data_IF_855926820676
#
_entry.id   IF_855926820676
#
_cell.length_a   1.000
_cell.length_b   1.000
_cell.length_c   1.000
_cell.angle_alpha   90.00
_cell.angle_beta   90.00
_cell.angle_gamma   90.00
#
_symmetry.space_group_name_H-M   'P 1'
#
loop_
_entity.id
_entity.type
_entity.pdbx_description
1 polymer ?
#
# COMPACT_ATOMS: atom_id res chain seq x y z
N UNK A 1 -55.24 24.77 -82.26
CA UNK A 1 -54.53 24.01 -83.77
C UNK A 1 -53.21 23.84 -83.00
N UNK A 2 -52.70 22.51 -82.61
CA UNK A 2 -51.58 22.20 -82.30
C UNK A 2 -50.56 22.03 -83.36
N UNK A 3 -49.35 22.98 -82.86
CA UNK A 3 -47.98 23.03 -83.71
C UNK A 3 -46.79 21.79 -83.37
N UNK A 4 -47.24 20.53 -83.88
CA UNK A 4 -46.00 19.63 -83.51
C UNK A 4 -44.44 20.46 -83.65
N UNK A 5 -43.57 21.14 -82.86
CA UNK A 5 -42.26 20.84 -83.22
C UNK A 5 -41.75 18.89 -82.86
N UNK A 6 -41.35 18.31 -84.18
CA UNK A 6 -40.47 16.99 -84.05
C UNK A 6 -39.00 17.43 -84.11
N UNK A 7 -38.32 16.90 -83.35
CA UNK A 7 -36.75 16.51 -83.01
C UNK A 7 -36.45 16.88 -84.68
N UNK A 8 -35.12 17.42 -85.06
CA UNK A 8 -33.92 17.37 -85.95
C UNK A 8 -32.84 16.52 -85.15
N UNK A 9 -33.38 15.18 -85.42
CA UNK A 9 -32.61 14.09 -85.34
C UNK A 9 -30.92 14.25 -85.62
N UNK A 10 -30.01 14.59 -85.58
CA UNK A 10 -29.22 14.90 -86.22
C UNK A 10 -28.60 13.59 -86.92
N UNK A 11 -29.21 13.21 -87.84
CA UNK A 11 -27.50 12.09 -88.77
C UNK A 11 -26.11 12.77 -88.31
N UNK A 12 -25.78 12.06 -88.03
CA UNK A 12 -24.15 11.74 -87.92
C UNK A 12 -23.98 10.39 -88.51
N UNK A 13 -23.14 10.23 -89.25
CA UNK A 13 -22.60 8.80 -90.33
C UNK A 13 -21.96 8.29 -88.97
N UNK A 14 -22.53 6.54 -89.72
CA UNK A 14 -22.43 5.48 -88.55
C UNK A 14 -21.12 5.32 -88.43
N UNK A 15 -19.66 5.81 -89.08
CA UNK A 15 -18.59 5.24 -88.71
C UNK A 15 -18.28 6.51 -87.36
N UNK A 16 -18.55 7.56 -87.61
CA UNK A 16 -18.38 9.04 -86.56
C UNK A 16 -19.43 8.04 -85.12
N UNK A 17 -20.39 7.54 -84.92
CA UNK A 17 -21.14 7.28 -83.50
C UNK A 17 -20.49 5.99 -83.15
N UNK A 18 -19.87 5.08 -83.52
CA UNK A 18 -19.22 3.82 -83.37
C UNK A 18 -18.06 4.54 -82.51
N UNK A 19 -17.02 5.01 -82.89
CA UNK A 19 -15.94 5.74 -82.41
C UNK A 19 -15.95 6.76 -81.31
N UNK A 20 -17.34 7.34 -80.91
CA UNK A 20 -17.77 8.04 -79.90
C UNK A 20 -17.60 6.79 -78.61
N UNK A 21 -18.34 5.87 -78.94
CA UNK A 21 -19.15 4.63 -78.22
C UNK A 21 -17.93 3.87 -77.35
N UNK A 22 -16.93 3.81 -78.34
CA UNK A 22 -15.19 3.22 -78.27
C UNK A 22 -14.52 4.46 -77.03
N UNK A 23 -14.51 5.32 -77.10
CA UNK A 23 -13.85 6.66 -76.58
C UNK A 23 -14.68 6.26 -75.02
N UNK A 24 -15.74 6.58 -75.22
CA UNK A 24 -17.04 7.02 -74.19
C UNK A 24 -16.49 5.74 -73.53
N UNK A 25 -16.30 4.22 -73.64
CA UNK A 25 -15.90 2.96 -72.82
C UNK A 25 -14.98 2.79 -72.55
N UNK A 26 -13.69 3.53 -73.29
CA UNK A 26 -12.18 3.48 -72.48
C UNK A 26 -12.29 4.93 -71.78
N UNK A 27 -12.93 5.54 -71.67
CA UNK A 27 -12.33 6.28 -70.47
C UNK A 27 -13.24 5.90 -69.56
N UNK A 28 -14.54 5.50 -69.70
CA UNK A 28 -15.75 4.62 -68.47
C UNK A 28 -14.38 3.66 -67.87
N UNK A 29 -13.64 2.71 -68.67
CA UNK A 29 -12.21 2.06 -68.29
C UNK A 29 -11.46 2.54 -67.22
N UNK A 30 -10.94 3.53 -67.64
CA UNK A 30 -10.20 4.10 -67.09
C UNK A 30 -10.56 4.74 -65.92
N UNK A 31 -11.56 5.34 -65.41
CA UNK A 31 -12.40 6.04 -64.48
C UNK A 31 -12.83 4.90 -63.17
N UNK A 32 -12.72 3.77 -64.12
CA UNK A 32 -12.90 2.44 -62.73
C UNK A 32 -12.29 1.83 -62.36
N UNK A 33 -10.88 1.86 -63.14
CA UNK A 33 -9.74 1.55 -62.80
C UNK A 33 -8.78 2.60 -61.41
N UNK A 34 -8.84 3.84 -61.52
CA UNK A 34 -8.79 5.03 -61.13
C UNK A 34 -9.69 4.80 -59.70
N UNK A 35 -11.11 4.15 -59.11
CA UNK A 35 -11.62 4.30 -58.44
C UNK A 35 -11.53 2.60 -57.75
N UNK A 36 -11.13 1.76 -58.48
CA UNK A 36 -10.38 0.61 -57.93
C UNK A 36 -8.74 0.32 -56.99
N UNK A 37 -8.20 1.59 -57.74
CA UNK A 37 -6.84 1.96 -57.14
C UNK A 37 -7.16 3.13 -56.00
N UNK A 38 -7.51 3.97 -55.99
CA UNK A 38 -8.24 4.03 -54.76
C UNK A 38 -8.85 3.60 -53.62
N UNK A 39 -9.69 2.59 -54.01
CA UNK A 39 -10.35 2.15 -52.76
C UNK A 39 -9.40 0.78 -52.34
N UNK A 40 -8.14 0.36 -52.97
CA UNK A 40 -6.99 -0.62 -52.42
C UNK A 40 -6.38 0.19 -51.50
N UNK A 41 -5.65 1.42 -51.87
CA UNK A 41 -5.22 2.94 -51.14
C UNK A 41 -5.71 2.20 -49.75
N UNK A 42 -7.30 2.73 -50.07
CA UNK A 42 -8.34 2.91 -48.74
C UNK A 42 -8.09 1.52 -47.66
N UNK A 43 -8.20 0.42 -48.15
CA UNK A 43 -8.14 -0.90 -47.81
C UNK A 43 -6.80 -1.60 -46.91
N UNK A 44 -5.70 -0.65 -47.43
CA UNK A 44 -4.52 -0.49 -46.49
C UNK A 44 -4.12 0.05 -45.81
N UNK A 45 -4.41 1.25 -45.52
CA UNK A 45 -4.78 2.47 -44.67
C UNK A 45 -5.75 1.91 -43.54
N UNK A 46 -7.06 1.64 -44.00
CA UNK A 46 -7.53 0.66 -42.70
C UNK A 46 -7.14 -0.36 -42.29
N UNK A 47 -6.39 -1.31 -42.73
CA UNK A 47 -6.14 -2.65 -42.18
C UNK A 47 -4.51 -2.23 -41.37
N UNK A 48 -4.15 -1.63 -41.86
CA UNK A 48 -2.64 -0.50 -41.16
C UNK A 48 -3.27 0.10 -39.48
N UNK A 49 -4.05 0.96 -39.77
CA UNK A 49 -5.57 1.39 -38.73
C UNK A 49 -5.97 -0.01 -37.94
N UNK A 50 -6.48 -0.94 -38.30
CA UNK A 50 -6.90 -2.10 -37.31
C UNK A 50 -5.89 -2.93 -37.13
N UNK A 51 -4.65 -2.79 -37.59
CA UNK A 51 -3.42 -3.75 -36.67
C UNK A 51 -2.65 -2.97 -35.53
N UNK A 52 -2.91 -1.27 -35.55
CA UNK A 52 -2.72 -0.28 -34.02
C UNK A 52 -3.77 -0.57 -33.28
N UNK A 53 -5.46 -0.85 -33.33
CA UNK A 53 -6.21 -1.21 -32.68
C UNK A 53 -6.04 -1.76 -31.72
N UNK A 54 -5.39 -3.02 -31.73
CA UNK A 54 -5.40 -3.93 -30.77
C UNK A 54 -4.20 -3.98 -29.73
N UNK A 55 -2.85 -3.10 -30.25
CA UNK A 55 -2.00 -2.49 -28.90
C UNK A 55 -2.69 -1.40 -28.60
N UNK A 56 -3.03 -1.03 -29.44
CA UNK A 56 -3.70 0.30 -28.33
C UNK A 56 -4.53 -0.10 -27.25
N UNK A 57 -5.28 -0.92 -27.32
CA UNK A 57 -6.41 -1.13 -26.94
C UNK A 57 -5.83 -1.79 -25.46
N UNK A 58 -4.61 -2.60 -25.63
CA UNK A 58 -3.94 -3.37 -24.48
C UNK A 58 -2.92 -2.83 -23.76
N UNK A 59 -2.12 -1.45 -24.32
CA UNK A 59 -1.85 -0.38 -23.69
C UNK A 59 -2.64 0.57 -22.81
N UNK A 60 -3.94 0.44 -23.32
CA UNK A 60 -4.89 1.35 -22.14
C UNK A 60 -5.64 0.33 -21.17
N UNK A 61 -5.45 -0.58 -21.56
CA UNK A 61 -6.06 -1.87 -20.42
C UNK A 61 -4.98 -2.19 -19.33
N UNK A 62 -3.37 -2.05 -19.95
CA UNK A 62 -2.39 -2.19 -18.87
C UNK A 62 -2.40 -0.84 -18.12
N UNK A 63 -2.98 0.41 -18.81
CA UNK A 63 -2.67 1.38 -17.72
C UNK A 63 -3.40 1.76 -16.75
N UNK A 64 -5.00 1.32 -17.50
CA UNK A 64 -6.11 1.26 -16.12
C UNK A 64 -6.06 0.19 -15.33
N UNK A 65 -5.28 -0.86 -15.06
CA UNK A 65 -5.05 -1.76 -14.08
C UNK A 65 -4.32 -1.54 -13.25
N UNK A 66 -3.09 -0.70 -14.25
CA UNK A 66 -1.62 -0.36 -12.96
C UNK A 66 -2.39 0.98 -12.21
N UNK A 67 -2.84 2.05 -12.92
CA UNK A 67 -4.11 2.98 -12.00
C UNK A 67 -4.84 2.42 -11.04
N UNK A 68 -5.60 1.45 -11.20
CA UNK A 68 -6.69 0.16 -10.16
C UNK A 68 -5.69 -0.30 -8.87
N UNK A 69 -4.76 -0.62 -9.68
CA UNK A 69 -3.71 -1.20 -8.77
C UNK A 69 -3.48 0.43 -7.79
N UNK A 70 -2.38 0.71 -8.20
CA UNK A 70 -1.95 1.58 -7.83
C UNK A 70 -3.19 3.02 -6.73
N UNK A 71 -4.22 3.16 -6.81
CA UNK A 71 -5.27 3.64 -6.44
C UNK A 71 -5.47 2.47 -4.80
N UNK A 72 -6.09 1.58 -5.12
CA UNK A 72 -5.96 0.51 -4.22
C UNK A 72 -5.16 0.26 -3.37
N UNK A 73 -3.84 0.38 -3.54
CA UNK A 73 -1.98 0.55 -2.67
C UNK A 73 -2.46 2.08 -2.16
N UNK A 74 -2.76 2.84 -2.66
CA UNK A 74 -2.62 4.41 -1.67
C UNK A 74 -4.20 4.71 -0.68
N UNK A 75 -5.30 4.15 -1.02
CA UNK A 75 -6.27 3.84 -0.35
C UNK A 75 -5.96 3.23 0.69
N UNK A 76 -5.31 1.67 0.75
CA UNK A 76 -5.01 0.91 1.77
C UNK A 76 -4.45 1.43 2.58
N UNK A 77 -3.18 2.45 2.54
CA UNK A 77 -1.79 2.85 3.05
C UNK A 77 -2.62 4.35 3.75
N UNK A 78 -3.34 4.98 2.91
CA UNK A 78 -4.12 6.12 3.73
C UNK A 78 -4.61 5.86 4.83
N UNK A 79 -6.01 4.55 5.07
CA UNK A 79 -6.45 4.06 6.32
C UNK A 79 -5.67 3.03 7.04
N UNK A 80 -4.12 2.74 7.09
CA UNK A 80 -3.58 2.30 8.15
C UNK A 80 -2.92 3.60 8.67
N UNK A 81 -2.20 4.56 7.86
CA UNK A 81 -2.04 5.75 8.15
C UNK A 81 -2.64 6.64 8.83
N UNK A 82 -4.11 6.75 8.83
CA UNK A 82 -5.31 7.39 9.73
C UNK A 82 -5.59 6.76 11.00
N UNK A 83 -5.09 5.48 10.99
CA UNK A 83 -5.21 4.34 12.34
C UNK A 83 -4.30 4.90 12.97
N UNK A 84 -3.04 4.44 12.78
CA UNK A 84 -1.98 5.03 13.52
C UNK A 84 -1.75 6.34 14.14
N UNK A 85 -2.31 6.89 13.14
CA UNK A 85 -1.91 8.58 13.61
C UNK A 85 -3.21 8.52 14.98
N UNK A 86 -4.45 8.01 14.89
CA UNK A 86 -5.61 8.18 15.96
C UNK A 86 -5.01 7.60 16.80
N UNK A 87 -4.29 6.37 17.09
CA UNK A 87 -4.06 5.83 18.02
C UNK A 87 -2.71 6.53 18.74
N UNK A 88 -1.57 7.08 18.21
CA UNK A 88 -0.62 8.03 18.24
C UNK A 88 -1.47 9.56 19.21
N UNK A 89 -2.21 10.03 18.57
CA UNK A 89 -3.34 11.16 19.06
C UNK A 89 -3.92 10.59 20.45
N UNK A 90 -4.65 9.71 20.14
CA UNK A 90 -4.76 9.19 21.60
C UNK A 90 -4.43 9.23 23.14
N UNK A 91 -3.03 8.55 22.43
CA UNK A 91 -2.17 8.56 23.70
C UNK A 91 -1.18 9.70 23.68
N UNK A 92 -1.09 10.55 23.06
CA UNK A 92 -0.58 11.80 23.49
C UNK A 92 -1.27 13.30 24.15
N UNK A 93 -2.83 13.19 23.03
CA UNK A 93 -3.19 14.26 23.09
C UNK A 93 -4.51 14.24 23.87
N UNK A 94 -5.79 13.44 23.59
CA UNK A 94 -6.77 13.01 24.31
C UNK A 94 -7.46 11.52 23.04
N UNK A 95 -7.81 10.39 24.14
CA UNK A 95 -8.56 9.31 23.60
C UNK A 95 -9.53 9.66 23.10
N UNK A 96 -10.37 10.50 23.13
CA UNK A 96 -11.77 11.01 23.33
C UNK A 96 -11.86 10.66 21.21
N UNK A 97 -13.12 9.96 21.05
CA UNK A 97 -12.72 10.02 19.84
C UNK A 97 -13.61 11.15 19.07
N UNK A 98 -13.09 11.60 17.96
CA UNK A 98 -12.93 12.97 17.74
C UNK A 98 -13.12 13.15 15.56
N UNK A 99 -13.88 13.69 14.92
CA UNK A 99 -13.36 13.89 13.56
C UNK A 99 -12.42 14.48 13.15
N UNK A 100 -11.49 14.64 13.32
CA UNK A 100 -10.47 15.38 12.47
C UNK A 100 -9.57 14.67 12.00
N UNK A 101 -9.10 15.17 10.82
CA UNK A 101 -8.30 14.88 9.87
C UNK A 101 -6.90 14.47 10.25
N UNK A 102 -6.32 13.26 9.29
CA UNK A 102 -5.34 13.01 9.71
C UNK A 102 -4.19 14.34 10.52
N UNK A 103 -4.06 15.23 9.13
CA UNK A 103 -3.25 16.38 9.20
C UNK A 103 -3.51 16.92 10.63
N UNK A 104 -4.54 17.36 10.85
CA UNK A 104 -5.27 18.09 12.24
C UNK A 104 -5.26 17.22 13.62
N UNK A 105 -5.05 15.91 13.48
CA UNK A 105 -4.11 15.20 14.55
C UNK A 105 -3.03 15.02 14.84
N UNK A 106 -2.08 15.12 13.70
CA UNK A 106 -0.33 15.19 13.62
C UNK A 106 -0.31 16.80 14.21
N UNK A 107 -0.68 17.70 14.03
CA UNK A 107 -0.71 18.83 14.10
C UNK A 107 -0.91 19.20 16.04
N UNK A 108 -2.06 18.35 16.57
CA UNK A 108 -1.95 18.74 17.90
C UNK A 108 -1.24 17.63 18.49
N UNK A 109 -0.48 16.79 17.95
CA UNK A 109 0.80 15.76 18.90
C UNK A 109 1.84 17.01 18.90
N UNK A 110 2.56 17.20 17.67
CA UNK A 110 3.33 18.42 17.50
C UNK A 110 3.39 19.18 18.20
N UNK A 111 2.03 19.87 18.47
CA UNK A 111 1.68 20.95 19.40
C UNK A 111 1.71 20.22 20.90
N UNK A 112 1.54 19.37 21.17
CA UNK A 112 1.55 18.84 22.46
C UNK A 112 3.36 18.53 22.96
N UNK A 113 4.06 18.27 22.02
CA UNK A 113 5.41 17.82 21.94
C UNK A 113 6.20 19.13 22.42
N UNK A 114 5.94 19.93 21.82
CA UNK A 114 6.44 20.99 21.73
C UNK A 114 6.21 21.57 23.37
N UNK A 115 4.54 21.73 23.45
CA UNK A 115 4.36 22.38 25.14
C UNK A 115 5.71 21.25 25.94
N UNK A 116 5.59 19.93 25.69
CA UNK A 116 5.97 19.20 26.85
C UNK A 116 7.78 19.19 26.78
N UNK A 117 8.31 19.76 25.41
CA UNK A 117 9.77 20.15 25.16
C UNK A 117 10.04 21.86 25.81
N UNK A 118 9.09 22.75 26.28
CA UNK A 118 9.07 23.71 26.22
C UNK A 118 8.90 23.77 28.63
N UNK A 119 8.48 22.89 28.66
CA UNK A 119 8.33 22.48 29.71
C UNK A 119 9.38 21.89 30.73
N UNK A 120 10.25 20.87 29.98
CA UNK A 120 11.51 20.12 30.35
C UNK A 120 12.17 21.25 30.10
N UNK A 121 12.80 22.01 29.34
CA UNK A 121 13.40 22.95 29.25
C UNK A 121 13.66 23.75 30.40
N UNK A 122 11.89 24.69 30.90
CA UNK A 122 11.89 25.28 31.81
C UNK A 122 12.48 25.17 33.47
N UNK A 123 12.70 23.87 33.45
CA UNK A 123 12.90 22.75 34.87
C UNK A 123 14.20 23.53 35.44
N UNK A 124 14.11 24.54 36.38
CA UNK A 124 15.23 24.32 36.94
C UNK A 124 16.62 23.60 37.29
N UNK A 125 18.12 23.34 36.86
CA UNK A 125 19.05 22.84 37.09
C UNK A 125 18.73 22.28 38.45
N UNK A 126 19.22 22.67 39.51
CA UNK A 126 19.13 22.39 40.30
C UNK A 126 17.85 21.84 41.43
N UNK A 127 16.31 21.87 40.52
CA UNK A 127 15.30 21.16 40.71
C UNK A 127 15.53 19.28 40.13
N UNK A 128 16.25 19.63 39.07
CA UNK A 128 17.04 18.50 38.28
C UNK A 128 18.05 17.62 38.80
N UNK A 129 18.84 18.03 39.75
CA UNK A 129 19.75 17.15 40.47
C UNK A 129 19.24 16.51 41.90
N UNK A 130 18.06 17.84 42.26
CA UNK A 130 17.60 17.22 43.38
C UNK A 130 16.83 15.74 43.31
N UNK A 131 16.20 15.78 42.51
CA UNK A 131 15.20 14.50 41.39
C UNK A 131 16.05 13.66 41.73
N UNK A 132 17.17 13.54 40.76
CA UNK A 132 18.38 12.40 40.39
C UNK A 132 19.07 12.04 41.92
N UNK A 133 19.54 12.96 42.16
CA UNK A 133 19.75 12.37 43.98
C UNK A 133 18.34 11.97 44.60
N UNK A 134 17.15 11.87 44.53
CA UNK A 134 16.41 11.40 45.64
C UNK A 134 15.82 9.78 44.42
N UNK A 135 16.40 9.58 43.23
CA UNK A 135 16.13 8.83 42.45
C UNK A 135 17.42 7.70 43.32
N UNK A 136 18.09 8.15 42.90
CA UNK A 136 19.35 7.02 43.65
C UNK A 136 19.40 6.54 44.64
N UNK A 137 18.80 8.02 45.67
CA UNK A 137 18.46 6.92 46.69
C UNK A 137 17.67 6.04 47.22
N UNK A 138 16.36 6.34 46.44
CA UNK A 138 15.55 5.40 46.18
C UNK A 138 15.50 3.91 45.46
N UNK A 139 16.92 3.93 44.58
CA UNK A 139 17.27 2.41 43.80
C UNK A 139 18.21 1.93 44.88
N UNK A 140 19.31 2.51 45.89
CA UNK A 140 20.12 1.97 46.64
C UNK A 140 19.09 1.77 47.71
N UNK A 141 17.90 1.94 47.95
CA UNK A 141 16.87 1.55 49.13
C UNK A 141 16.39 0.08 48.50
N UNK A 142 16.56 0.25 47.56
CA UNK A 142 15.26 -0.72 46.65
C UNK A 142 16.58 -1.88 46.58
N UNK A 143 17.59 -2.22 46.29
CA UNK A 143 18.83 -2.80 45.82
C UNK A 143 19.10 -3.55 46.99
N UNK A 144 19.49 -2.44 48.38
CA UNK A 144 19.71 -3.10 49.68
C UNK A 144 18.27 -3.92 50.31
N UNK A 145 17.29 -3.41 50.36
CA UNK A 145 15.61 -4.63 50.43
C UNK A 145 16.02 -6.33 49.69
N UNK A 146 16.26 -5.73 48.50
CA UNK A 146 16.16 -6.93 47.14
C UNK A 146 17.57 -8.23 47.71
N UNK A 147 18.78 -7.17 48.24
CA UNK A 147 20.00 -8.27 48.58
C UNK A 147 19.65 -8.58 50.13
N UNK A 148 19.14 -7.84 51.05
CA UNK A 148 18.69 -8.44 52.55
C UNK A 148 17.98 -9.64 52.32
N UNK A 149 16.63 -9.11 51.58
CA UNK A 149 15.38 -10.74 50.94
C UNK A 149 16.20 -11.81 50.42
N UNK A 150 17.22 -11.70 49.76
CA UNK A 150 18.12 -12.69 49.35
C UNK A 150 19.07 -13.36 50.04
N UNK A 151 19.56 -12.67 51.44
CA UNK A 151 20.48 -13.07 52.02
C UNK A 151 19.76 -14.12 52.71
N UNK A 152 18.53 -13.39 53.44
CA UNK A 152 17.59 -14.28 54.14
C UNK A 152 17.59 -15.41 53.48
N UNK A 153 16.55 -15.40 52.50
CA UNK A 153 15.96 -16.66 52.15
C UNK A 153 17.00 -17.57 51.80
N UNK A 154 18.38 -17.15 51.41
CA UNK A 154 19.64 -18.11 51.24
C UNK A 154 20.32 -18.57 52.59
N UNK A 155 19.71 -17.85 53.91
CA UNK A 155 20.08 -18.44 55.37
C UNK A 155 19.00 -19.58 55.89
N UNK A 156 17.96 -19.22 55.83
CA UNK A 156 16.64 -20.41 55.85
C UNK A 156 16.96 -21.75 54.63
N UNK A 157 17.22 -21.63 53.62
CA UNK A 157 17.65 -22.92 52.73
C UNK A 157 18.32 -23.59 53.38
N UNK A 158 20.09 -22.82 53.81
CA UNK A 158 20.79 -23.58 54.41
C UNK A 158 20.52 -24.22 55.56
N UNK A 159 19.76 -23.10 56.40
CA UNK A 159 18.92 -24.45 57.50
C UNK A 159 18.33 -25.37 57.12
N UNK A 160 16.97 -25.33 56.30
CA UNK A 160 16.56 -26.39 56.00
C UNK A 160 17.36 -27.48 55.75
N UNK A 161 18.28 -26.99 54.46
CA UNK A 161 19.45 -28.25 54.03
C UNK A 161 20.11 -28.82 55.41
N UNK A 162 20.45 -28.31 56.28
CA UNK A 162 21.24 -28.90 57.90
C UNK A 162 20.04 -29.81 57.84
N UNK A 163 18.80 -29.43 58.52
CA UNK A 163 17.32 -30.29 59.25
C UNK A 163 17.37 -31.33 58.70
N UNK A 164 17.26 -31.25 56.98
CA UNK A 164 16.75 -32.55 55.72
C UNK A 164 18.14 -33.56 56.45
N UNK A 165 19.44 -32.64 56.19
CA UNK A 165 20.87 -34.11 56.22
C UNK A 165 20.66 -34.51 57.37
N UNK A 166 20.37 -33.98 59.15
CA UNK A 166 20.42 -34.27 60.30
C UNK A 166 18.86 -35.65 60.30
N UNK A 167 18.12 -35.24 59.80
CA UNK A 167 16.99 -36.03 59.69
C UNK A 167 17.26 -37.69 59.00
N UNK A 168 17.91 -37.09 57.66
CA UNK A 168 18.36 -37.94 56.62
C UNK A 168 19.45 -38.95 57.80
N UNK A 169 19.97 -38.53 58.15
CA UNK A 169 21.30 -39.51 58.98
C UNK A 169 20.72 -40.03 60.25
N UNK A 170 19.63 -39.71 60.75
CA UNK A 170 19.00 -40.04 61.83
C UNK A 170 18.52 -41.09 61.64
N UNK A 171 17.64 -41.24 60.37
CA UNK A 171 16.82 -42.14 59.43
C UNK A 171 17.31 -43.37 59.23
N UNK A 172 18.63 -43.51 58.19
CA UNK A 172 19.77 -44.11 57.93
C UNK A 172 20.09 -44.84 59.29
N UNK A 173 20.69 -44.39 60.68
CA UNK A 173 20.85 -44.73 61.91
C UNK A 173 19.47 -45.74 62.27
N UNK A 174 18.65 -45.40 61.84
CA UNK A 174 17.50 -46.58 62.87
C UNK A 174 16.89 -46.95 61.92
N UNK A 175 17.01 -47.03 60.63
CA UNK A 175 16.38 -48.03 59.87
C UNK A 175 16.26 -48.50 58.47
N UNK A 176 17.85 -48.42 58.30
CA UNK A 176 18.68 -49.74 57.52
C UNK A 176 18.34 -51.20 58.09
N UNK A 177 17.58 -51.84 57.54
CA UNK A 177 17.42 -53.28 57.98
C UNK A 177 18.82 -53.70 57.74
N UNK A 178 19.28 -54.08 59.10
CA UNK A 178 20.87 -55.44 58.65
C UNK A 178 20.71 -56.22 57.72
N UNK A 179 20.70 -55.95 56.61
CA UNK A 179 20.81 -57.32 55.48
C UNK A 179 22.18 -57.63 55.79
N UNK A 180 22.93 -58.03 56.76
CA UNK A 180 23.72 -59.41 56.56
C UNK A 180 23.62 -60.26 57.10
N UNK A 181 23.59 -61.36 56.58
CA UNK A 181 24.05 -62.44 56.31
C UNK A 181 24.48 -63.58 56.62
N UNK A 182 24.05 -64.75 56.33
CA UNK A 182 24.01 -66.01 56.91
C UNK A 182 22.97 -66.55 58.36
#
# INVERSE_FOLDING_TARGET
MYRHERHKILNTKPSTQFYLLSVQSKTSEERLKLQVDDMKRKIVMEQERAALLIPALLLFLVSCLLYQQSSYFQDKVSDDLDSMVAELYSSCVDSRPNNLSTIEKLACVEYQMSLLLDEIESIPEDTLKKLRLREEKQRLEMEKKKEMKERCSRRSLSEAKKIVSYLKNRYIQHFVPVCEFV
#
